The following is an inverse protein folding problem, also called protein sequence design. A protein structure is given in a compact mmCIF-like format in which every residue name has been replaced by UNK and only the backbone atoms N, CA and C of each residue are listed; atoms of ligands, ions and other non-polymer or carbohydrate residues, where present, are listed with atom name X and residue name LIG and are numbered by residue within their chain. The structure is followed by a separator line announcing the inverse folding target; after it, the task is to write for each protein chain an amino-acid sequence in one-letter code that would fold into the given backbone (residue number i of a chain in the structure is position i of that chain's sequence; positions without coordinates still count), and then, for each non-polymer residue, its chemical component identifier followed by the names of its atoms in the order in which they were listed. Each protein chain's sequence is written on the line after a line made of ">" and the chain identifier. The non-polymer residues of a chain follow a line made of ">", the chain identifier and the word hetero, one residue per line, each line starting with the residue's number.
data_IF_931282630311
#
_entry.id   IF_931282630311
#
_cell.length_a   1.000
_cell.length_b   1.000
_cell.length_c   1.000
_cell.angle_alpha   90.00
_cell.angle_beta   90.00
_cell.angle_gamma   90.00
#
_symmetry.space_group_name_H-M   'P 1'
#
loop_
_entity.id
_entity.type
_entity.pdbx_description
1 polymer ?
2 polymer ?
3 polymer ?
4 polymer ?
5 polymer ?
6 polymer ?
7 non-polymer ?
8 water ?
#
loop_
_entity_poly.entity_id
_entity_poly.type
_entity_poly.pdbx_seq_one_letter_code
_entity_poly.pdbx_strand_id
3 'polydeoxyribonucleotide' '(DT)(DC)(DA)(DG)(DA)(DC)(DT)(DT)(DC)(DT)(DC)(DC)(DA)(DC)' ?
4 'polydeoxyribonucleotide' '(DT)(DC)(DT)(DG)(DA)(DC)(DT)(DC)(DC)(DT)(DG)(DT)(DG)(DG)' ?
5 'polydeoxyribonucleotide' '(DA)(DG)(DG)(DA)(DG)(DT)(DC)(DA)(DG)(DA)' ?
6 'polydeoxyribonucleotide' '(DA)(DG)(DA)(DA)(DG)(DT)(DC)(DT)(DG)(DA)' ?
#
# COMPACT_ATOMS: atom_id res chain seq x y z
N UNK A 1 27.42 -5.28 0.82
CA UNK A 1 26.83 -3.95 0.92
C UNK A 1 26.51 -3.34 -0.44
N UNK A 2 25.44 -3.82 -1.07
CA UNK A 2 25.01 -3.30 -2.36
C UNK A 2 24.21 -2.01 -2.19
N UNK A 3 24.38 -1.08 -3.13
CA UNK A 3 23.69 0.21 -3.05
C UNK A 3 22.47 0.26 -3.97
N UNK A 4 21.37 0.81 -3.45
CA UNK A 4 20.12 0.86 -4.20
C UNK A 4 19.81 2.24 -4.78
N UNK A 5 19.29 2.25 -6.00
CA UNK A 5 18.92 3.49 -6.68
C UNK A 5 17.81 4.24 -5.96
N UNK A 6 17.88 5.57 -6.01
CA UNK A 6 16.93 6.44 -5.31
C UNK A 6 15.48 6.25 -5.75
N UNK A 7 15.28 6.15 -7.07
CA UNK A 7 13.93 5.99 -7.61
C UNK A 7 13.31 4.66 -7.22
N UNK A 8 14.14 3.62 -7.12
CA UNK A 8 13.68 2.31 -6.68
C UNK A 8 13.25 2.35 -5.21
N UNK A 9 14.01 3.09 -4.40
CA UNK A 9 13.70 3.24 -3.00
C UNK A 9 12.43 4.07 -2.79
N UNK A 10 12.24 5.08 -3.63
CA UNK A 10 11.08 5.97 -3.55
C UNK A 10 9.77 5.22 -3.76
N UNK A 11 9.66 4.51 -4.88
CA UNK A 11 8.46 3.73 -5.16
C UNK A 11 8.23 2.69 -4.06
N UNK A 12 9.27 1.95 -3.74
CA UNK A 12 9.18 0.85 -2.78
C UNK A 12 8.75 1.33 -1.39
N UNK A 13 9.25 2.48 -0.97
CA UNK A 13 8.90 3.05 0.32
C UNK A 13 7.39 3.26 0.42
N UNK A 14 6.80 3.78 -0.64
CA UNK A 14 5.36 3.97 -0.69
C UNK A 14 4.61 2.66 -0.61
N UNK A 15 5.16 1.62 -1.24
CA UNK A 15 4.55 0.30 -1.22
C UNK A 15 4.63 -0.31 0.18
N UNK A 16 5.77 -0.09 0.84
CA UNK A 16 5.99 -0.63 2.18
C UNK A 16 5.09 0.06 3.22
N UNK A 17 4.95 1.37 3.10
CA UNK A 17 4.09 2.13 4.01
C UNK A 17 2.63 1.71 3.89
N UNK A 18 2.29 1.09 2.76
CA UNK A 18 0.92 0.68 2.50
C UNK A 18 0.67 -0.79 2.86
N UNK A 19 1.29 -1.69 2.10
CA UNK A 19 1.08 -3.12 2.29
C UNK A 19 2.28 -3.84 2.90
N UNK A 20 3.32 -3.08 3.24
CA UNK A 20 4.51 -3.67 3.81
C UNK A 20 4.45 -3.73 5.33
N UNK A 21 5.43 -4.38 5.93
CA UNK A 21 5.45 -4.55 7.38
C UNK A 21 6.87 -4.68 7.93
N UNK A 22 7.17 -3.92 8.98
CA UNK A 22 8.45 -4.01 9.65
C UNK A 22 8.25 -4.57 11.06
N UNK A 23 8.57 -5.86 11.21
CA UNK A 23 8.25 -6.57 12.44
C UNK A 23 9.47 -6.84 13.32
N UNK A 24 9.30 -6.63 14.63
CA UNK A 24 10.27 -7.06 15.61
C UNK A 24 9.53 -7.91 16.63
N UNK A 25 10.08 -9.06 16.96
CA UNK A 25 9.44 -9.96 17.89
C UNK A 25 10.42 -10.71 18.77
N UNK A 26 9.98 -11.05 19.98
CA UNK A 26 10.78 -11.80 20.93
C UNK A 26 10.30 -13.25 20.95
N UNK A 27 11.19 -14.17 20.59
CA UNK A 27 10.80 -15.57 20.49
C UNK A 27 11.38 -16.42 21.61
N UNK A 28 10.55 -17.25 22.23
CA UNK A 28 10.99 -18.19 23.26
C UNK A 28 11.94 -19.23 22.69
N UNK A 29 13.09 -19.41 23.34
CA UNK A 29 14.10 -20.36 22.87
C UNK A 29 15.03 -20.77 24.01
N UNK A 30 14.75 -21.92 24.60
CA UNK A 30 15.44 -22.38 25.80
C UNK A 30 16.95 -22.60 25.60
N UNK A 31 17.34 -22.95 24.38
CA UNK A 31 18.73 -23.27 24.08
C UNK A 31 19.63 -22.03 24.13
N UNK A 32 19.01 -20.85 24.00
CA UNK A 32 19.77 -19.60 23.99
C UNK A 32 20.06 -19.15 25.43
N UNK A 33 20.89 -18.12 25.57
CA UNK A 33 21.36 -17.68 26.89
C UNK A 33 20.25 -17.26 27.85
N UNK A 34 19.32 -16.44 27.37
CA UNK A 34 18.27 -15.90 28.24
C UNK A 34 16.89 -16.49 27.99
N UNK A 35 16.86 -17.69 27.38
CA UNK A 35 15.62 -18.39 27.05
C UNK A 35 14.74 -17.63 26.04
N UNK A 36 15.27 -16.55 25.49
CA UNK A 36 14.54 -15.76 24.51
C UNK A 36 15.47 -15.21 23.43
N UNK A 37 14.95 -15.10 22.20
CA UNK A 37 15.75 -14.63 21.07
C UNK A 37 15.04 -13.54 20.28
N UNK A 38 15.83 -12.65 19.67
CA UNK A 38 15.27 -11.55 18.90
C UNK A 38 15.23 -11.85 17.41
N UNK A 39 14.08 -11.57 16.78
CA UNK A 39 13.93 -11.73 15.34
C UNK A 39 13.42 -10.45 14.71
N UNK A 40 14.16 -9.94 13.72
CA UNK A 40 13.74 -8.76 12.99
C UNK A 40 13.32 -9.16 11.59
N UNK A 41 12.15 -8.72 11.16
CA UNK A 41 11.64 -9.11 9.84
C UNK A 41 11.18 -7.92 9.01
N UNK A 42 11.52 -7.93 7.72
CA UNK A 42 10.99 -6.97 6.78
C UNK A 42 10.02 -7.70 5.85
N UNK A 43 8.75 -7.30 5.91
CA UNK A 43 7.70 -8.07 5.26
C UNK A 43 6.92 -7.25 4.23
N UNK A 44 6.72 -7.84 3.05
CA UNK A 44 5.80 -7.29 2.07
C UNK A 44 4.79 -8.36 1.68
N UNK A 45 3.52 -8.03 1.81
CA UNK A 45 2.44 -8.99 1.59
C UNK A 45 1.69 -8.70 0.30
N UNK A 46 1.31 -9.74 -0.43
CA UNK A 46 0.52 -9.61 -1.64
C UNK A 46 -0.12 -10.95 -1.97
N UNK A 47 -1.30 -10.94 -2.58
CA UNK A 47 -1.97 -12.19 -2.91
C UNK A 47 -1.23 -12.93 -4.02
N UNK A 48 -1.22 -14.27 -3.93
CA UNK A 48 -0.43 -15.13 -4.80
C UNK A 48 -0.65 -14.88 -6.30
N UNK A 49 -1.82 -14.33 -6.63
CA UNK A 49 -2.14 -13.94 -8.00
C UNK A 49 -1.15 -12.88 -8.50
N UNK A 50 -0.48 -12.22 -7.57
CA UNK A 50 0.55 -11.24 -7.90
C UNK A 50 1.88 -11.58 -7.25
N UNK A 51 2.16 -12.88 -7.13
CA UNK A 51 3.42 -13.34 -6.55
C UNK A 51 4.63 -12.82 -7.34
N UNK A 52 4.43 -12.65 -8.65
CA UNK A 52 5.48 -12.16 -9.53
C UNK A 52 6.06 -10.82 -9.10
N UNK A 53 5.21 -9.94 -8.59
CA UNK A 53 5.64 -8.63 -8.14
C UNK A 53 6.58 -8.76 -6.96
N UNK A 54 6.37 -9.82 -6.17
CA UNK A 54 7.24 -10.10 -5.03
C UNK A 54 8.53 -10.77 -5.48
N UNK A 55 8.46 -11.46 -6.61
CA UNK A 55 9.64 -12.16 -7.15
C UNK A 55 10.67 -11.18 -7.71
N UNK A 56 10.21 -10.17 -8.43
CA UNK A 56 11.08 -9.10 -8.92
C UNK A 56 11.79 -8.45 -7.74
N UNK A 57 11.07 -8.33 -6.63
CA UNK A 57 11.57 -7.70 -5.42
C UNK A 57 12.77 -8.47 -4.84
N UNK A 58 12.77 -9.79 -5.02
CA UNK A 58 13.88 -10.62 -4.59
C UNK A 58 15.13 -10.28 -5.41
N UNK A 59 14.93 -10.14 -6.72
CA UNK A 59 16.02 -9.84 -7.64
C UNK A 59 16.53 -8.42 -7.48
N UNK A 60 15.61 -7.48 -7.25
CA UNK A 60 15.97 -6.08 -7.14
C UNK A 60 16.67 -5.74 -5.83
N UNK A 61 16.22 -6.35 -4.74
CA UNK A 61 16.87 -6.17 -3.45
C UNK A 61 18.11 -7.07 -3.37
N UNK A 62 18.02 -8.25 -3.99
CA UNK A 62 19.16 -9.15 -4.07
C UNK A 62 19.09 -10.32 -3.12
N UNK A 63 18.53 -10.07 -1.93
CA UNK A 63 18.48 -11.08 -0.89
C UNK A 63 17.07 -11.19 -0.33
N UNK A 64 16.70 -12.39 0.14
CA UNK A 64 15.38 -12.61 0.71
C UNK A 64 14.65 -13.75 0.05
N UNK A 65 13.53 -14.15 0.64
CA UNK A 65 12.74 -15.26 0.11
C UNK A 65 11.26 -14.89 0.01
N UNK A 66 10.50 -15.70 -0.71
CA UNK A 66 9.06 -15.48 -0.86
C UNK A 66 8.31 -16.78 -0.58
N UNK A 67 7.28 -16.71 0.25
CA UNK A 67 6.55 -17.92 0.64
C UNK A 67 5.04 -17.75 0.54
N UNK A 68 4.37 -18.82 0.12
CA UNK A 68 2.92 -18.82 0.02
C UNK A 68 2.30 -19.49 1.24
N UNK A 69 1.17 -18.96 1.70
CA UNK A 69 0.41 -19.59 2.77
C UNK A 69 -1.06 -19.61 2.36
N UNK A 70 -1.32 -20.16 1.17
CA UNK A 70 -2.66 -20.18 0.61
C UNK A 70 -2.83 -19.15 -0.49
N UNK A 71 -3.76 -18.22 -0.26
CA UNK A 71 -4.06 -17.17 -1.22
C UNK A 71 -3.04 -16.04 -1.18
N UNK A 72 -2.22 -16.04 -0.14
CA UNK A 72 -1.32 -14.92 0.13
C UNK A 72 0.15 -15.29 0.05
N UNK A 73 0.94 -14.50 -0.67
CA UNK A 73 2.38 -14.68 -0.73
C UNK A 73 3.08 -13.56 0.04
N UNK A 74 4.29 -13.84 0.53
CA UNK A 74 5.00 -12.87 1.36
C UNK A 74 6.48 -12.80 1.02
N UNK A 75 6.96 -11.61 0.66
CA UNK A 75 8.40 -11.39 0.58
C UNK A 75 8.93 -11.18 2.00
N UNK A 76 10.03 -11.84 2.31
CA UNK A 76 10.59 -11.73 3.67
C UNK A 76 12.10 -11.57 3.68
N UNK A 77 12.58 -10.82 4.67
CA UNK A 77 14.01 -10.57 4.84
C UNK A 77 14.35 -10.48 6.32
N UNK A 78 14.96 -11.54 6.84
CA UNK A 78 15.28 -11.63 8.26
C UNK A 78 16.79 -11.59 8.50
N UNK A 79 17.56 -11.84 7.45
CA UNK A 79 19.02 -11.84 7.54
C UNK A 79 19.51 -10.47 8.01
N UNK A 80 20.24 -10.47 9.12
CA UNK A 80 20.58 -9.25 9.86
C UNK A 80 21.39 -8.21 9.07
N UNK A 81 22.51 -8.63 8.50
CA UNK A 81 23.38 -7.72 7.74
C UNK A 81 22.73 -7.07 6.51
N UNK A 82 22.04 -7.85 5.66
CA UNK A 82 21.37 -7.20 4.52
C UNK A 82 20.19 -6.35 4.98
N UNK A 83 19.53 -6.77 6.04
CA UNK A 83 18.40 -6.04 6.60
C UNK A 83 18.85 -4.64 7.00
N UNK A 84 20.00 -4.57 7.67
CA UNK A 84 20.54 -3.29 8.11
C UNK A 84 20.85 -2.39 6.92
N UNK A 85 21.63 -2.90 5.97
CA UNK A 85 22.01 -2.14 4.78
C UNK A 85 20.81 -1.66 3.98
N UNK A 86 19.75 -2.46 3.94
CA UNK A 86 18.56 -2.12 3.18
C UNK A 86 17.72 -1.05 3.87
N UNK A 87 17.37 -1.29 5.13
CA UNK A 87 16.57 -0.35 5.91
C UNK A 87 17.28 1.01 6.05
N UNK A 88 18.60 0.98 6.07
CA UNK A 88 19.39 2.21 6.14
C UNK A 88 19.17 3.06 4.89
N UNK A 89 19.03 2.42 3.74
CA UNK A 89 18.83 3.12 2.48
C UNK A 89 17.36 3.47 2.21
N UNK A 90 16.45 2.69 2.80
CA UNK A 90 15.02 2.90 2.59
C UNK A 90 14.44 3.92 3.57
N UNK A 91 15.02 3.97 4.77
CA UNK A 91 14.54 4.82 5.87
C UNK A 91 14.14 6.27 5.55
N UNK A 92 14.99 7.03 4.81
CA UNK A 92 14.67 8.44 4.62
C UNK A 92 13.39 8.69 3.81
N UNK A 93 12.88 7.67 3.14
CA UNK A 93 11.72 7.84 2.27
C UNK A 93 10.43 7.30 2.89
N UNK A 94 10.56 6.60 4.01
CA UNK A 94 9.39 6.12 4.75
C UNK A 94 8.66 7.29 5.40
N UNK A 95 7.34 7.28 5.30
CA UNK A 95 6.52 8.36 5.86
C UNK A 95 5.69 7.86 7.05
N UNK A 96 5.20 6.63 6.95
CA UNK A 96 4.37 6.06 8.00
C UNK A 96 5.18 5.17 8.94
N UNK A 97 5.98 4.28 8.36
CA UNK A 97 6.72 3.30 9.14
C UNK A 97 8.20 3.67 9.33
N UNK A 98 8.50 4.96 9.30
CA UNK A 98 9.87 5.41 9.45
C UNK A 98 10.41 5.15 10.86
N UNK A 99 9.59 5.46 11.87
CA UNK A 99 9.96 5.22 13.26
C UNK A 99 10.39 3.77 13.50
N UNK A 100 9.57 2.83 13.04
CA UNK A 100 9.84 1.41 13.22
C UNK A 100 11.16 0.99 12.57
N UNK A 101 11.43 1.53 11.38
CA UNK A 101 12.66 1.22 10.66
C UNK A 101 13.89 1.62 11.48
N UNK A 102 13.90 2.86 11.96
CA UNK A 102 15.00 3.37 12.77
C UNK A 102 15.11 2.62 14.10
N UNK A 103 13.98 2.20 14.64
CA UNK A 103 13.96 1.42 15.87
C UNK A 103 14.58 0.04 15.67
N UNK A 104 14.44 -0.51 14.47
CA UNK A 104 15.05 -1.80 14.13
C UNK A 104 16.55 -1.65 13.94
N UNK A 105 16.95 -0.63 13.18
CA UNK A 105 18.36 -0.34 12.95
C UNK A 105 19.11 -0.17 14.27
N UNK A 106 18.41 0.40 15.25
CA UNK A 106 18.96 0.58 16.59
C UNK A 106 19.17 -0.75 17.28
N UNK A 107 18.23 -1.68 17.08
CA UNK A 107 18.32 -3.01 17.67
C UNK A 107 19.47 -3.82 17.08
N UNK A 108 19.49 -3.91 15.75
CA UNK A 108 20.51 -4.64 15.02
C UNK A 108 21.93 -4.20 15.42
N UNK A 109 22.11 -2.89 15.60
CA UNK A 109 23.40 -2.34 16.00
C UNK A 109 23.76 -2.69 17.44
N UNK A 110 22.76 -2.81 18.30
CA UNK A 110 23.00 -3.15 19.70
C UNK A 110 22.89 -4.65 19.96
N UNK A 111 22.81 -5.43 18.89
CA UNK A 111 22.72 -6.88 18.98
C UNK A 111 23.90 -7.57 19.70
N UNK A 112 25.16 -7.16 19.40
CA UNK A 112 26.25 -7.75 20.16
C UNK A 112 26.17 -7.44 21.66
N UNK A 113 26.07 -6.15 22.00
CA UNK A 113 26.14 -5.71 23.38
C UNK A 113 24.92 -6.09 24.24
N UNK A 114 23.92 -6.72 23.62
CA UNK A 114 22.69 -7.06 24.32
C UNK A 114 22.71 -8.50 24.86
N UNK A 115 23.70 -9.27 24.43
CA UNK A 115 23.84 -10.65 24.90
C UNK A 115 24.69 -10.69 26.16
N UNK A 116 25.11 -9.51 26.61
CA UNK A 116 26.01 -9.39 27.76
C UNK A 116 25.29 -9.43 29.10
N UNK A 117 24.57 -8.35 29.42
CA UNK A 117 23.89 -8.24 30.70
C UNK A 117 22.37 -8.32 30.54
N UNK A 118 21.70 -8.99 31.49
CA UNK A 118 20.24 -9.20 31.47
C UNK A 118 19.46 -7.89 31.40
N UNK A 119 19.93 -6.89 32.13
CA UNK A 119 19.29 -5.58 32.13
C UNK A 119 19.41 -4.88 30.78
N UNK A 120 20.50 -5.16 30.06
CA UNK A 120 20.72 -4.59 28.73
C UNK A 120 19.81 -5.29 27.72
N UNK A 121 19.63 -6.60 27.88
CA UNK A 121 18.78 -7.37 26.98
C UNK A 121 17.32 -6.92 27.11
N UNK A 122 16.89 -6.69 28.34
CA UNK A 122 15.55 -6.19 28.61
C UNK A 122 15.38 -4.77 28.06
N UNK A 123 16.49 -4.03 28.02
CA UNK A 123 16.47 -2.67 27.48
C UNK A 123 16.23 -2.72 25.98
N UNK A 124 16.75 -3.76 25.33
CA UNK A 124 16.56 -3.93 23.89
C UNK A 124 15.17 -4.47 23.59
N UNK A 125 14.66 -5.32 24.48
CA UNK A 125 13.29 -5.82 24.37
C UNK A 125 12.30 -4.66 24.48
N UNK A 126 12.69 -3.64 25.26
CA UNK A 126 11.91 -2.42 25.37
C UNK A 126 11.79 -1.73 24.02
N UNK A 127 12.87 -1.77 23.24
CA UNK A 127 12.87 -1.19 21.90
C UNK A 127 11.97 -1.99 20.97
N UNK A 128 11.85 -3.30 21.24
CA UNK A 128 10.95 -4.16 20.50
C UNK A 128 9.50 -3.81 20.82
N UNK A 129 9.24 -3.55 22.11
CA UNK A 129 7.91 -3.14 22.57
C UNK A 129 7.39 -1.91 21.83
N UNK A 130 8.30 -0.98 21.53
CA UNK A 130 7.92 0.26 20.85
C UNK A 130 7.51 0.03 19.41
N UNK A 131 8.12 -0.96 18.76
CA UNK A 131 7.83 -1.27 17.36
C UNK A 131 6.46 -1.89 17.17
N UNK A 132 6.11 -2.83 18.04
CA UNK A 132 4.79 -3.45 18.00
C UNK A 132 3.70 -2.45 18.37
N UNK A 133 4.07 -1.47 19.20
CA UNK A 133 3.16 -0.42 19.59
C UNK A 133 2.80 0.45 18.38
N UNK A 134 3.83 0.86 17.63
CA UNK A 134 3.63 1.66 16.43
C UNK A 134 2.83 0.88 15.38
N UNK A 135 3.10 -0.41 15.28
CA UNK A 135 2.33 -1.28 14.40
C UNK A 135 0.92 -1.48 14.91
N UNK A 136 0.06 -2.03 14.06
CA UNK A 136 -1.29 -2.41 14.47
C UNK A 136 -1.25 -3.81 15.07
N UNK A 137 -0.59 -3.93 16.21
CA UNK A 137 -0.43 -5.21 16.89
C UNK A 137 -1.76 -5.75 17.43
N UNK A 138 -2.02 -7.02 17.19
CA UNK A 138 -3.29 -7.64 17.60
C UNK A 138 -3.10 -9.04 18.17
N UNK A 139 -2.06 -9.74 17.70
CA UNK A 139 -1.87 -11.15 18.05
C UNK A 139 -0.62 -11.39 18.89
N UNK A 140 -0.01 -10.32 19.38
CA UNK A 140 1.23 -10.41 20.14
C UNK A 140 1.05 -11.10 21.48
N UNK A 141 2.03 -11.89 21.88
CA UNK A 141 2.02 -12.59 23.17
C UNK A 141 3.27 -12.28 23.98
N UNK A 142 4.43 -12.65 23.43
CA UNK A 142 5.69 -12.50 24.13
C UNK A 142 6.23 -11.06 24.07
N UNK A 143 6.20 -10.38 25.20
CA UNK A 143 6.70 -9.01 25.28
C UNK A 143 7.92 -8.90 26.19
N UNK A 144 8.32 -7.68 26.50
CA UNK A 144 9.49 -7.45 27.34
C UNK A 144 9.23 -7.86 28.78
N UNK A 145 7.97 -7.74 29.22
CA UNK A 145 7.60 -8.14 30.56
C UNK A 145 7.41 -9.64 30.67
N UNK A 146 7.27 -10.31 29.52
CA UNK A 146 7.25 -11.76 29.46
C UNK A 146 8.66 -12.26 29.76
N UNK A 147 9.64 -11.60 29.17
CA UNK A 147 11.05 -11.92 29.39
C UNK A 147 11.44 -11.65 30.85
N UNK A 148 10.98 -10.51 31.37
CA UNK A 148 11.28 -10.09 32.74
C UNK A 148 10.82 -11.12 33.77
N UNK A 149 9.63 -11.66 33.57
CA UNK A 149 9.06 -12.63 34.50
C UNK A 149 9.84 -13.93 34.50
N UNK A 150 10.27 -14.37 33.32
CA UNK A 150 11.11 -15.56 33.20
C UNK A 150 12.50 -15.23 33.72
N UNK A 151 12.92 -13.98 33.55
CA UNK A 151 14.24 -13.55 34.00
C UNK A 151 14.29 -13.28 35.50
N UNK A 152 13.19 -13.58 36.19
CA UNK A 152 13.19 -13.56 37.63
C UNK A 152 13.48 -14.98 38.14
N UNK A 153 14.76 -15.31 38.19
CA UNK A 153 15.20 -16.65 38.56
C UNK A 153 16.60 -16.60 39.15
N UNK B 1 -2.49 24.12 -15.69
CA UNK B 1 -2.49 22.86 -14.95
C UNK B 1 -1.36 22.77 -13.93
N UNK B 2 -1.46 21.83 -13.01
CA UNK B 2 -0.47 21.65 -11.96
C UNK B 2 0.53 20.56 -12.33
N UNK B 3 1.81 20.83 -12.09
CA UNK B 3 2.85 19.84 -12.31
C UNK B 3 3.32 19.29 -10.96
N UNK B 4 3.32 17.98 -10.83
CA UNK B 4 3.72 17.34 -9.57
C UNK B 4 5.17 16.86 -9.62
N UNK B 5 5.82 16.86 -8.46
CA UNK B 5 7.21 16.41 -8.34
C UNK B 5 7.35 14.94 -8.69
N UNK B 6 8.55 14.54 -9.09
CA UNK B 6 8.79 13.15 -9.46
C UNK B 6 9.00 12.27 -8.23
N UNK B 7 9.55 12.87 -7.17
CA UNK B 7 9.72 12.16 -5.91
C UNK B 7 8.38 11.92 -5.23
N UNK B 8 7.44 12.84 -5.45
CA UNK B 8 6.11 12.71 -4.90
C UNK B 8 5.31 11.65 -5.64
N UNK B 9 5.37 11.70 -6.97
CA UNK B 9 4.64 10.75 -7.80
C UNK B 9 5.21 9.34 -7.70
N UNK B 10 6.51 9.24 -7.41
CA UNK B 10 7.16 7.94 -7.26
C UNK B 10 6.70 7.23 -5.98
N UNK B 11 6.74 7.94 -4.86
CA UNK B 11 6.30 7.39 -3.59
C UNK B 11 4.82 7.03 -3.66
N UNK B 12 4.00 8.01 -4.02
CA UNK B 12 2.55 7.86 -4.06
C UNK B 12 2.12 6.68 -4.94
N UNK B 13 2.73 6.54 -6.10
CA UNK B 13 2.41 5.44 -7.02
C UNK B 13 2.61 4.09 -6.33
N UNK B 14 3.69 3.97 -5.58
CA UNK B 14 3.94 2.78 -4.79
C UNK B 14 2.87 2.60 -3.74
N UNK B 15 2.41 3.70 -3.16
CA UNK B 15 1.38 3.67 -2.14
C UNK B 15 0.01 3.38 -2.76
N UNK B 16 -0.17 3.79 -4.02
CA UNK B 16 -1.42 3.53 -4.73
C UNK B 16 -1.52 2.05 -5.09
N UNK B 17 -0.42 1.49 -5.60
CA UNK B 17 -0.37 0.05 -5.90
C UNK B 17 -0.55 -0.77 -4.62
N UNK B 18 -0.20 -0.18 -3.48
CA UNK B 18 -0.37 -0.83 -2.20
C UNK B 18 -1.78 -0.70 -1.64
N UNK B 19 -2.13 0.49 -1.17
CA UNK B 19 -3.42 0.71 -0.53
C UNK B 19 -4.35 1.65 -1.29
N UNK B 20 -3.97 2.01 -2.51
CA UNK B 20 -4.79 2.90 -3.31
C UNK B 20 -5.73 2.15 -4.23
N UNK B 21 -6.66 2.87 -4.84
CA UNK B 21 -7.65 2.25 -5.72
C UNK B 21 -8.02 3.17 -6.88
N UNK B 22 -8.19 2.58 -8.07
CA UNK B 22 -8.61 3.33 -9.24
C UNK B 22 -9.91 2.73 -9.80
N UNK B 23 -11.01 3.44 -9.59
CA UNK B 23 -12.33 2.89 -9.85
C UNK B 23 -13.05 3.54 -11.03
N UNK B 24 -13.85 2.75 -11.74
CA UNK B 24 -14.77 3.26 -12.74
C UNK B 24 -16.15 2.70 -12.41
N UNK B 25 -17.15 3.58 -12.37
CA UNK B 25 -18.50 3.14 -12.00
C UNK B 25 -19.55 3.58 -13.02
N UNK B 26 -20.59 2.77 -13.16
CA UNK B 26 -21.77 3.15 -13.94
C UNK B 26 -22.93 3.31 -12.95
N UNK B 27 -23.19 4.55 -12.55
CA UNK B 27 -24.23 4.82 -11.56
C UNK B 27 -25.60 5.00 -12.19
N UNK B 28 -26.60 4.27 -11.67
CA UNK B 28 -27.99 4.40 -12.13
C UNK B 28 -28.52 5.78 -11.77
N UNK B 29 -28.96 6.54 -12.77
CA UNK B 29 -29.48 7.88 -12.55
C UNK B 29 -30.67 8.18 -13.47
N UNK B 30 -31.86 8.20 -12.89
CA UNK B 30 -33.10 8.33 -13.64
C UNK B 30 -33.19 9.63 -14.44
N UNK B 31 -32.54 10.68 -13.92
CA UNK B 31 -32.61 12.01 -14.51
C UNK B 31 -31.54 12.23 -15.57
N UNK B 32 -30.68 11.24 -15.78
CA UNK B 32 -29.62 11.35 -16.78
C UNK B 32 -30.13 11.14 -18.18
N UNK B 33 -29.23 11.23 -19.16
CA UNK B 33 -29.60 11.09 -20.56
C UNK B 33 -29.94 9.64 -20.90
N UNK B 34 -29.01 8.74 -20.68
CA UNK B 34 -29.22 7.31 -20.94
C UNK B 34 -29.57 6.56 -19.66
N UNK B 35 -30.14 7.28 -18.70
CA UNK B 35 -30.54 6.72 -17.40
C UNK B 35 -29.34 6.18 -16.62
N UNK B 36 -28.15 6.67 -16.93
CA UNK B 36 -26.93 6.22 -16.27
C UNK B 36 -25.86 7.31 -16.19
N UNK B 37 -25.25 7.43 -15.01
CA UNK B 37 -24.16 8.38 -14.80
C UNK B 37 -22.82 7.66 -14.73
N UNK B 38 -21.81 8.22 -15.38
CA UNK B 38 -20.45 7.70 -15.26
C UNK B 38 -19.68 8.47 -14.20
N UNK B 39 -18.92 7.74 -13.38
CA UNK B 39 -18.13 8.38 -12.32
C UNK B 39 -16.77 7.73 -12.18
N UNK B 40 -15.75 8.38 -12.73
CA UNK B 40 -14.38 7.93 -12.57
C UNK B 40 -13.84 8.41 -11.23
N UNK B 41 -13.07 7.57 -10.56
CA UNK B 41 -12.66 7.87 -9.19
C UNK B 41 -11.24 7.40 -8.87
N UNK B 42 -10.50 8.26 -8.15
CA UNK B 42 -9.20 7.89 -7.61
C UNK B 42 -9.25 7.87 -6.09
N UNK B 43 -9.01 6.71 -5.49
CA UNK B 43 -9.13 6.54 -4.06
C UNK B 43 -7.85 6.09 -3.37
N UNK B 44 -7.62 6.64 -2.18
CA UNK B 44 -6.58 6.13 -1.29
C UNK B 44 -7.20 5.91 0.09
N UNK B 45 -7.13 4.67 0.57
CA UNK B 45 -7.77 4.28 1.82
C UNK B 45 -6.73 4.16 2.93
N UNK B 46 -7.08 4.61 4.14
CA UNK B 46 -6.21 4.42 5.29
C UNK B 46 -6.98 4.53 6.61
N UNK B 47 -6.47 3.84 7.62
CA UNK B 47 -7.04 3.89 8.96
C UNK B 47 -7.18 5.34 9.42
N UNK B 48 -8.33 5.68 10.00
CA UNK B 48 -8.64 7.05 10.40
C UNK B 48 -7.59 7.62 11.36
N UNK B 49 -6.96 6.73 12.13
CA UNK B 49 -5.84 7.09 12.99
C UNK B 49 -4.75 7.80 12.19
N UNK B 50 -4.62 7.42 10.93
CA UNK B 50 -3.65 8.04 10.02
C UNK B 50 -4.33 8.95 9.00
N UNK B 51 -5.40 9.63 9.40
CA UNK B 51 -6.13 10.52 8.51
C UNK B 51 -5.27 11.68 8.01
N UNK B 52 -4.34 12.12 8.85
CA UNK B 52 -3.43 13.21 8.51
C UNK B 52 -2.66 12.94 7.23
N UNK B 53 -2.38 11.67 6.97
CA UNK B 53 -1.67 11.27 5.76
C UNK B 53 -2.54 11.51 4.54
N UNK B 54 -3.84 11.31 4.69
CA UNK B 54 -4.80 11.54 3.61
C UNK B 54 -5.10 13.03 3.48
N UNK B 55 -4.97 13.76 4.58
CA UNK B 55 -5.20 15.19 4.59
C UNK B 55 -4.14 15.93 3.78
N UNK B 56 -2.89 15.53 3.95
CA UNK B 56 -1.78 16.10 3.19
C UNK B 56 -1.99 15.93 1.69
N UNK B 57 -2.60 14.81 1.31
CA UNK B 57 -2.86 14.51 -0.09
C UNK B 57 -3.73 15.57 -0.76
N UNK B 58 -4.68 16.13 -0.01
CA UNK B 58 -5.48 17.25 -0.50
C UNK B 58 -4.58 18.45 -0.77
N UNK B 59 -3.58 18.64 0.09
CA UNK B 59 -2.63 19.74 -0.05
C UNK B 59 -1.65 19.53 -1.20
N UNK B 60 -1.03 18.35 -1.24
CA UNK B 60 -0.01 18.05 -2.24
C UNK B 60 -0.58 17.88 -3.65
N UNK B 61 -1.78 17.31 -3.75
CA UNK B 61 -2.43 17.13 -5.04
C UNK B 61 -3.19 18.40 -5.43
N UNK B 62 -3.71 19.12 -4.44
CA UNK B 62 -4.35 20.41 -4.69
C UNK B 62 -5.86 20.33 -4.78
N UNK B 63 -6.37 19.12 -4.96
CA UNK B 63 -7.81 18.88 -5.04
C UNK B 63 -8.16 17.59 -4.32
N UNK B 64 -9.44 17.23 -4.34
CA UNK B 64 -9.88 16.00 -3.71
C UNK B 64 -10.44 16.21 -2.31
N UNK B 65 -11.04 15.17 -1.77
CA UNK B 65 -11.68 15.25 -0.44
C UNK B 65 -11.40 14.02 0.41
N UNK B 66 -11.53 14.16 1.73
CA UNK B 66 -11.25 13.07 2.66
C UNK B 66 -12.39 12.84 3.65
N UNK B 67 -13.06 11.68 3.55
CA UNK B 67 -14.17 11.37 4.46
C UNK B 67 -13.96 10.10 5.27
N UNK B 68 -14.88 9.83 6.19
CA UNK B 68 -14.79 8.69 7.09
C UNK B 68 -15.79 7.59 6.72
N UNK B 69 -15.50 6.36 7.13
CA UNK B 69 -16.37 5.22 6.88
C UNK B 69 -16.21 4.18 7.98
N UNK B 70 -16.29 4.63 9.24
CA UNK B 70 -16.06 3.77 10.38
C UNK B 70 -14.70 4.03 10.98
N UNK B 71 -13.86 3.00 11.00
CA UNK B 71 -12.49 3.13 11.47
C UNK B 71 -11.59 3.53 10.31
N UNK B 72 -12.18 3.67 9.13
CA UNK B 72 -11.42 3.94 7.91
C UNK B 72 -11.76 5.30 7.29
N UNK B 73 -10.74 5.98 6.79
CA UNK B 73 -10.95 7.21 6.04
C UNK B 73 -10.53 7.02 4.59
N UNK B 74 -11.11 7.81 3.69
CA UNK B 74 -10.81 7.70 2.27
C UNK B 74 -10.46 9.02 1.63
N UNK B 75 -9.35 9.07 0.88
CA UNK B 75 -9.11 10.21 0.02
C UNK B 75 -9.73 9.94 -1.35
N UNK B 76 -10.55 10.87 -1.81
CA UNK B 76 -11.24 10.69 -3.09
C UNK B 76 -10.94 11.83 -4.05
N UNK B 77 -11.04 11.55 -5.35
CA UNK B 77 -10.89 12.56 -6.38
C UNK B 77 -11.63 12.11 -7.64
N UNK B 78 -12.78 12.71 -7.88
CA UNK B 78 -13.62 12.32 -9.01
C UNK B 78 -13.79 13.46 -10.00
N UNK B 79 -13.25 14.64 -9.65
CA UNK B 79 -13.34 15.80 -10.52
C UNK B 79 -12.58 15.56 -11.83
N UNK B 80 -13.32 15.59 -12.94
CA UNK B 80 -12.85 15.09 -14.23
C UNK B 80 -11.55 15.69 -14.78
N UNK B 81 -11.34 17.00 -14.57
CA UNK B 81 -10.18 17.67 -15.17
C UNK B 81 -8.88 17.54 -14.38
N UNK B 82 -8.92 17.77 -13.05
CA UNK B 82 -7.67 17.55 -12.31
C UNK B 82 -7.36 16.06 -12.13
N UNK B 83 -8.36 15.20 -12.36
CA UNK B 83 -8.14 13.75 -12.30
C UNK B 83 -7.35 13.30 -13.52
N UNK B 84 -7.69 13.84 -14.67
CA UNK B 84 -6.98 13.55 -15.91
C UNK B 84 -5.54 14.03 -15.81
N UNK B 85 -5.37 15.25 -15.32
CA UNK B 85 -4.05 15.84 -15.16
C UNK B 85 -3.19 15.08 -14.15
N UNK B 86 -3.82 14.56 -13.10
CA UNK B 86 -3.10 13.84 -12.05
C UNK B 86 -2.65 12.46 -12.50
N UNK B 87 -3.58 11.66 -12.99
CA UNK B 87 -3.26 10.30 -13.43
C UNK B 87 -2.30 10.28 -14.62
N UNK B 88 -2.39 11.30 -15.47
CA UNK B 88 -1.49 11.43 -16.62
C UNK B 88 -0.04 11.43 -16.16
N UNK B 89 0.21 12.09 -15.02
CA UNK B 89 1.57 12.20 -14.49
C UNK B 89 1.89 11.04 -13.56
N UNK B 90 0.86 10.46 -12.94
CA UNK B 90 1.04 9.36 -12.01
C UNK B 90 1.28 8.03 -12.74
N UNK B 91 0.55 7.83 -13.84
CA UNK B 91 0.60 6.59 -14.61
C UNK B 91 1.98 5.97 -14.92
N UNK B 92 2.96 6.77 -15.37
CA UNK B 92 4.24 6.16 -15.76
C UNK B 92 5.00 5.47 -14.61
N UNK B 93 4.52 5.61 -13.38
CA UNK B 93 5.22 5.03 -12.23
C UNK B 93 4.45 3.89 -11.58
N UNK B 94 3.18 3.75 -11.95
CA UNK B 94 2.37 2.65 -11.46
C UNK B 94 2.83 1.33 -12.04
N UNK B 95 2.74 0.26 -11.27
CA UNK B 95 3.10 -1.07 -11.73
C UNK B 95 1.90 -2.00 -11.68
N UNK B 96 1.24 -2.03 -10.52
CA UNK B 96 0.11 -2.93 -10.30
C UNK B 96 -1.20 -2.39 -10.86
N UNK B 97 -1.30 -1.06 -11.01
CA UNK B 97 -2.54 -0.42 -11.41
C UNK B 97 -2.36 0.56 -12.56
N UNK B 98 -1.46 0.24 -13.48
CA UNK B 98 -1.19 1.12 -14.62
C UNK B 98 -2.24 0.97 -15.72
N UNK B 99 -2.69 -0.26 -15.93
CA UNK B 99 -3.72 -0.54 -16.93
C UNK B 99 -5.03 0.16 -16.58
N UNK B 100 -5.34 0.20 -15.28
CA UNK B 100 -6.56 0.85 -14.81
C UNK B 100 -6.51 2.37 -15.04
N UNK B 101 -5.32 2.94 -14.88
CA UNK B 101 -5.14 4.38 -15.08
C UNK B 101 -5.31 4.78 -16.54
N UNK B 102 -4.62 4.08 -17.43
CA UNK B 102 -4.67 4.37 -18.86
C UNK B 102 -6.05 4.12 -19.47
N UNK B 103 -6.88 3.32 -18.81
CA UNK B 103 -8.26 3.12 -19.22
C UNK B 103 -9.12 4.28 -18.74
N UNK B 104 -8.84 4.76 -17.52
CA UNK B 104 -9.52 5.92 -16.97
C UNK B 104 -9.23 7.15 -17.81
N UNK B 105 -7.98 7.31 -18.21
CA UNK B 105 -7.57 8.42 -19.08
C UNK B 105 -8.25 8.30 -20.44
N UNK B 106 -8.50 7.06 -20.86
CA UNK B 106 -9.18 6.79 -22.13
C UNK B 106 -10.63 7.25 -22.08
N UNK B 107 -11.33 6.83 -21.02
CA UNK B 107 -12.74 7.19 -20.82
C UNK B 107 -12.93 8.69 -20.70
N UNK B 108 -12.11 9.34 -19.89
CA UNK B 108 -12.19 10.78 -19.67
C UNK B 108 -11.99 11.58 -20.96
N UNK B 109 -11.06 11.13 -21.80
CA UNK B 109 -10.80 11.79 -23.08
C UNK B 109 -11.98 11.68 -24.05
N UNK B 110 -12.58 10.49 -24.10
CA UNK B 110 -13.72 10.27 -24.98
C UNK B 110 -15.05 10.40 -24.26
N UNK B 111 -15.08 11.28 -23.26
CA UNK B 111 -16.27 11.50 -22.45
C UNK B 111 -17.37 12.39 -23.09
N UNK B 112 -16.99 13.52 -23.71
CA UNK B 112 -18.05 14.36 -24.29
C UNK B 112 -18.79 13.69 -25.45
N UNK B 113 -18.11 12.87 -26.23
CA UNK B 113 -18.73 12.20 -27.36
C UNK B 113 -19.48 10.95 -26.93
N UNK B 114 -19.35 10.60 -25.65
CA UNK B 114 -19.98 9.40 -25.12
C UNK B 114 -21.49 9.56 -24.95
N UNK B 115 -21.98 10.78 -25.13
CA UNK B 115 -23.39 11.09 -24.94
C UNK B 115 -24.13 11.16 -26.27
N UNK B 116 -23.40 10.97 -27.37
CA UNK B 116 -23.97 11.12 -28.70
C UNK B 116 -24.91 9.97 -29.06
N UNK B 117 -24.36 8.77 -29.19
CA UNK B 117 -25.13 7.60 -29.57
C UNK B 117 -25.03 6.52 -28.50
N UNK B 118 -26.10 5.73 -28.35
CA UNK B 118 -26.13 4.62 -27.38
C UNK B 118 -24.99 3.63 -27.63
N UNK B 119 -24.59 3.50 -28.89
CA UNK B 119 -23.52 2.59 -29.28
C UNK B 119 -22.14 3.14 -28.90
N UNK B 120 -22.04 4.46 -28.78
CA UNK B 120 -20.80 5.10 -28.37
C UNK B 120 -20.72 5.12 -26.85
N UNK B 121 -21.87 5.14 -26.20
CA UNK B 121 -21.95 5.13 -24.74
C UNK B 121 -21.71 3.72 -24.21
N UNK B 122 -22.27 2.73 -24.91
CA UNK B 122 -22.14 1.34 -24.51
C UNK B 122 -20.69 0.87 -24.59
N UNK B 123 -19.98 1.34 -25.61
CA UNK B 123 -18.58 1.00 -25.79
C UNK B 123 -17.75 1.55 -24.63
N UNK B 124 -18.06 2.77 -24.20
CA UNK B 124 -17.40 3.38 -23.06
C UNK B 124 -17.74 2.62 -21.78
N UNK B 125 -18.93 2.01 -21.76
CA UNK B 125 -19.35 1.21 -20.61
C UNK B 125 -18.61 -0.11 -20.51
N UNK B 126 -18.18 -0.64 -21.65
CA UNK B 126 -17.37 -1.86 -21.66
C UNK B 126 -15.94 -1.54 -21.21
N UNK B 127 -15.57 -0.27 -21.30
CA UNK B 127 -14.25 0.17 -20.84
C UNK B 127 -14.24 0.24 -19.32
N UNK B 128 -15.41 0.46 -18.74
CA UNK B 128 -15.59 0.38 -17.30
C UNK B 128 -15.49 -1.08 -16.87
N UNK B 129 -16.06 -1.97 -17.70
CA UNK B 129 -16.01 -3.41 -17.47
C UNK B 129 -14.57 -3.92 -17.36
N UNK B 130 -13.71 -3.43 -18.24
CA UNK B 130 -12.29 -3.81 -18.23
C UNK B 130 -11.63 -3.42 -16.92
N UNK B 131 -11.92 -2.21 -16.45
CA UNK B 131 -11.32 -1.69 -15.23
C UNK B 131 -11.66 -2.53 -14.01
N UNK B 132 -12.94 -2.88 -13.88
CA UNK B 132 -13.39 -3.69 -12.76
C UNK B 132 -12.75 -5.07 -12.77
N UNK B 133 -12.55 -5.63 -13.96
CA UNK B 133 -11.92 -6.94 -14.11
C UNK B 133 -10.50 -6.95 -13.57
N UNK B 134 -9.74 -5.89 -13.88
CA UNK B 134 -8.37 -5.75 -13.39
C UNK B 134 -8.36 -5.62 -11.88
N UNK B 135 -9.32 -4.87 -11.34
CA UNK B 135 -9.45 -4.74 -9.89
C UNK B 135 -9.92 -6.04 -9.27
N UNK B 136 -9.72 -6.17 -7.96
CA UNK B 136 -10.21 -7.34 -7.23
C UNK B 136 -11.70 -7.16 -6.98
N UNK B 137 -12.48 -7.14 -8.05
CA UNK B 137 -13.90 -6.79 -7.97
C UNK B 137 -14.72 -7.85 -7.24
N UNK B 138 -15.56 -7.41 -6.31
CA UNK B 138 -16.34 -8.31 -5.48
C UNK B 138 -17.83 -7.97 -5.53
N UNK B 139 -18.17 -6.77 -5.07
CA UNK B 139 -19.56 -6.39 -4.87
C UNK B 139 -20.12 -5.47 -5.95
N UNK B 140 -19.73 -5.70 -7.20
CA UNK B 140 -20.22 -4.89 -8.32
C UNK B 140 -21.64 -5.31 -8.69
N UNK B 141 -22.39 -4.39 -9.27
CA UNK B 141 -23.77 -4.65 -9.67
C UNK B 141 -24.07 -4.13 -11.08
N UNK B 142 -23.88 -2.83 -11.28
CA UNK B 142 -24.15 -2.22 -12.58
C UNK B 142 -22.98 -2.42 -13.53
N UNK B 143 -23.25 -3.00 -14.69
CA UNK B 143 -22.21 -3.26 -15.69
C UNK B 143 -22.64 -2.79 -17.07
N UNK B 144 -21.80 -3.05 -18.07
CA UNK B 144 -22.09 -2.65 -19.44
C UNK B 144 -23.31 -3.38 -19.97
N UNK B 145 -23.56 -4.58 -19.46
CA UNK B 145 -24.71 -5.37 -19.86
C UNK B 145 -25.98 -4.91 -19.15
N UNK B 146 -25.81 -4.27 -17.99
CA UNK B 146 -26.93 -3.69 -17.27
C UNK B 146 -27.52 -2.51 -18.05
N UNK B 147 -26.62 -1.73 -18.66
CA UNK B 147 -27.02 -0.61 -19.52
C UNK B 147 -27.71 -1.13 -20.77
N UNK B 148 -27.11 -2.13 -21.40
CA UNK B 148 -27.64 -2.73 -22.62
C UNK B 148 -29.09 -3.19 -22.45
N UNK B 149 -29.41 -3.72 -21.26
CA UNK B 149 -30.76 -4.15 -20.95
C UNK B 149 -31.73 -2.98 -20.94
N UNK B 150 -31.40 -1.96 -20.16
CA UNK B 150 -32.23 -0.75 -20.06
C UNK B 150 -32.39 -0.03 -21.40
N UNK B 151 -31.28 0.12 -22.12
CA UNK B 151 -31.28 0.87 -23.37
C UNK B 151 -32.05 0.19 -24.50
N UNK B 152 -31.85 -1.12 -24.66
CA UNK B 152 -32.52 -1.87 -25.73
C UNK B 152 -33.95 -2.24 -25.37
N UNK B 153 -34.58 -1.43 -24.52
CA UNK B 153 -35.99 -1.60 -24.19
C UNK B 153 -36.80 -0.52 -24.89
N UNK B 154 -36.17 0.63 -25.13
CA UNK B 154 -36.86 1.79 -25.67
C UNK B 154 -37.07 1.69 -27.17
X LIG G 1 -3.43 -2.93 2.09
X LIG H 1 -1.90 -0.77 4.58
X LIG I 1 -3.24 -4.02 -1.59
#
# INVERSE_FOLDING_TARGET
>A
NTKYNKEFLLYLAGFVDSDGSIIAQIKPNQSVKFKHRLQLTFDVTQKTQRRWFLDKLVDEIGVGYVADSGSVSKYRLSEIKPLHNFLTQLQPFLKLKQKQANLVLKIIEQLPSAKESPDKFLEVCTWVDQIAALNDSKTRKTTSETVRAVLDS
>B
NTKYNKEFLLYLAGFVDGDGSIIAQIKPNQSGKFKHKLSLTFKVTQKTQRRWFLDKLVDEIGVGYVYDSGSVSNYYLSEIKPLHNFLTQLQPFLKLKQKQANLVLKIIEQLPSAKESPDKFLEVCTWVDQVAALNDSKTRKTTSETVRAVLDSL
>G hetero
1 MN MN
>H hetero
1 MN MN
>I hetero
1 MN MN
#
